data_IF_692467700480
#
_entry.id   IF_692467700480
#
_cell.length_a   1.000
_cell.length_b   1.000
_cell.length_c   1.000
_cell.angle_alpha   90.00
_cell.angle_beta   90.00
_cell.angle_gamma   90.00
#
_symmetry.space_group_name_H-M   'P 1'
#
loop_
_entity.id
_entity.type
_entity.pdbx_description
1 polymer ?
#
# COMPACT_ATOMS: atom_id res chain seq x y z
N UNK A 1 29.35 -3.66 -10.33
CA UNK A 1 28.06 -3.73 -11.19
C UNK A 1 27.46 -5.47 -10.72
N UNK A 2 27.72 -6.18 -11.07
CA UNK A 2 27.38 -8.15 -11.01
C UNK A 2 26.82 -8.42 -9.63
N UNK A 3 28.07 -7.80 -8.82
CA UNK A 3 27.78 -8.18 -7.25
C UNK A 3 26.18 -7.51 -6.79
N UNK A 4 25.93 -6.41 -6.65
CA UNK A 4 24.88 -5.60 -6.47
C UNK A 4 23.39 -6.46 -6.74
N UNK A 5 23.46 -6.52 -8.49
CA UNK A 5 22.74 -7.39 -8.79
C UNK A 5 22.26 -9.17 -8.17
N UNK A 6 23.07 -9.64 -7.80
CA UNK A 6 23.41 -10.92 -7.18
C UNK A 6 22.90 -10.77 -5.41
N UNK A 7 23.37 -9.85 -4.75
CA UNK A 7 22.72 -9.41 -3.42
C UNK A 7 21.11 -8.93 -3.56
N UNK A 8 20.55 -8.36 -4.73
CA UNK A 8 19.15 -8.02 -4.92
C UNK A 8 18.38 -8.90 -4.81
N UNK A 9 18.99 -10.48 -6.14
CA UNK A 9 18.33 -11.11 -6.16
C UNK A 9 18.23 -12.57 -4.80
N UNK A 10 19.56 -11.93 -3.73
CA UNK A 10 18.94 -12.66 -2.67
C UNK A 10 18.28 -12.37 -1.15
N UNK A 11 18.06 -11.13 -1.18
CA UNK A 11 17.14 -10.62 -0.29
C UNK A 11 15.76 -10.52 -1.20
N UNK A 12 15.03 -11.22 -1.64
CA UNK A 12 13.58 -11.33 -2.45
C UNK A 12 12.57 -10.66 -1.12
N UNK A 13 11.75 -9.35 -1.21
CA UNK A 13 11.12 -9.07 0.12
C UNK A 13 10.15 -10.32 0.38
N UNK A 14 10.40 -10.46 1.55
CA UNK A 14 8.96 -11.22 2.76
C UNK A 14 7.60 -11.07 2.22
N UNK A 15 7.13 -11.63 1.15
CA UNK A 15 5.65 -11.53 0.79
C UNK A 15 4.96 -12.00 2.22
N UNK A 16 3.90 -11.42 2.60
CA UNK A 16 3.15 -12.26 3.69
C UNK A 16 2.06 -13.32 2.92
N UNK A 17 1.94 -14.22 3.54
CA UNK A 17 1.12 -15.28 3.21
C UNK A 17 0.07 -14.48 2.62
N UNK A 18 -1.00 -13.60 3.04
CA UNK A 18 -2.30 -12.83 3.10
C UNK A 18 -1.86 -11.98 1.06
N UNK A 19 -0.59 -11.70 0.72
CA UNK A 19 -0.75 -11.05 -0.74
C UNK A 19 -1.03 -12.24 -1.48
N UNK A 20 -2.17 -11.83 -2.76
CA UNK A 20 -1.95 -12.75 -4.32
C UNK A 20 -1.32 -11.85 -4.95
N UNK A 21 -0.47 -12.70 -6.00
CA UNK A 21 0.26 -11.34 -6.36
C UNK A 21 0.58 -12.14 -8.10
N UNK A 22 -0.22 -11.63 -9.25
CA UNK A 22 -0.53 -11.98 -10.63
C UNK A 22 0.39 -12.59 -11.27
N UNK A 23 -0.12 -13.43 -11.99
CA UNK A 23 0.96 -13.65 -13.45
C UNK A 23 2.13 -12.72 -13.52
N UNK A 24 3.37 -12.80 -13.64
CA UNK A 24 4.37 -12.02 -14.74
C UNK A 24 4.67 -10.81 -13.79
N UNK A 25 3.90 -10.56 -12.05
CA UNK A 25 3.91 -9.63 -11.38
C UNK A 25 5.45 -9.21 -10.90
N UNK A 26 5.98 -8.41 -10.51
CA UNK A 26 7.21 -8.42 -9.68
C UNK A 26 6.86 -6.96 -8.89
N UNK A 27 7.36 -8.06 -7.66
CA UNK A 27 7.29 -6.62 -6.22
C UNK A 27 8.44 -6.69 -5.67
N UNK A 28 9.43 -5.39 -6.06
CA UNK A 28 10.40 -5.50 -5.48
C UNK A 28 10.73 -4.24 -4.13
N UNK A 29 9.39 -3.41 -4.18
CA UNK A 29 9.42 -2.74 -2.50
C UNK A 29 8.68 -3.77 -1.52
N UNK A 30 8.23 -3.01 -0.38
CA UNK A 30 8.10 -3.53 1.00
C UNK A 30 6.49 -4.01 1.03
N UNK A 31 6.26 -4.63 1.39
CA UNK A 31 4.63 -5.19 1.46
C UNK A 31 4.35 -6.16 3.08
N UNK A 32 3.73 -5.23 4.12
CA UNK A 32 3.60 -5.30 5.02
C UNK A 32 2.33 -5.52 5.53
N UNK A 33 1.25 -6.25 6.11
CA UNK A 33 0.11 -6.59 6.29
C UNK A 33 -0.17 -6.91 8.00
N UNK A 34 -1.51 -6.54 7.71
CA UNK A 34 -1.75 -6.25 9.36
C UNK A 34 -2.96 -7.09 9.72
N UNK A 35 -2.77 -8.22 10.10
CA UNK A 35 -3.33 -9.45 10.70
C UNK A 35 -4.15 -10.21 9.53
N UNK A 36 -5.38 -10.36 9.33
CA UNK A 36 -6.67 -10.39 8.61
C UNK A 36 -6.26 -9.18 7.09
N UNK A 37 -5.76 -8.62 6.95
CA UNK A 37 -5.50 -7.58 5.92
C UNK A 37 -5.29 -8.34 4.67
N UNK A 38 -5.78 -7.96 3.54
CA UNK A 38 -5.35 -8.55 2.37
C UNK A 38 -4.90 -7.62 1.27
N UNK A 39 -3.77 -7.66 0.44
CA UNK A 39 -3.80 -6.97 -0.73
C UNK A 39 -3.60 -7.95 -2.01
N UNK A 40 -4.07 -7.79 -2.68
CA UNK A 40 -4.17 -8.41 -4.14
C UNK A 40 -3.63 -7.56 -5.57
N UNK A 41 -2.95 -8.23 -6.11
CA UNK A 41 -1.97 -7.58 -7.31
C UNK A 41 -1.83 -8.15 -8.63
N UNK A 42 -2.65 -7.71 -9.77
CA UNK A 42 -3.12 -8.07 -10.78
C UNK A 42 -1.82 -9.02 -11.52
N UNK A 43 -2.26 -9.15 -13.10
CA UNK A 43 -0.95 -9.32 -13.68
C UNK A 43 -0.28 -8.46 -14.15
N UNK A 44 0.78 -8.82 -14.42
CA UNK A 44 2.41 -7.82 -15.51
C UNK A 44 2.39 -6.48 -14.63
N UNK A 45 2.08 -6.72 -13.29
CA UNK A 45 2.61 -5.52 -12.59
C UNK A 45 4.16 -5.30 -12.00
N UNK A 46 4.57 -3.80 -11.82
CA UNK A 46 5.57 -3.60 -11.50
C UNK A 46 5.40 -2.86 -9.98
N UNK A 47 5.74 -3.56 -8.75
CA UNK A 47 5.28 -2.27 -7.25
C UNK A 47 7.05 -2.39 -6.97
N UNK A 48 7.51 -1.61 -7.33
CA UNK A 48 8.63 -1.01 -6.77
C UNK A 48 8.24 0.09 -5.02
N UNK A 49 7.13 0.28 -4.76
CA UNK A 49 7.16 1.25 -3.62
C UNK A 49 6.57 0.35 -2.39
N UNK A 50 6.38 1.24 -1.32
CA UNK A 50 5.57 0.43 0.26
C UNK A 50 4.06 0.10 -0.06
N UNK A 51 3.58 -0.80 0.21
CA UNK A 51 2.30 -1.50 0.28
C UNK A 51 2.06 -1.48 2.10
N UNK A 52 1.52 -1.13 2.82
CA UNK A 52 0.85 -1.22 4.20
C UNK A 52 -0.86 -0.84 4.27
N UNK A 53 -1.01 -2.25 5.05
CA UNK A 53 -2.37 -2.05 5.94
C UNK A 53 -2.09 -2.13 7.18
N UNK A 54 -2.97 -1.17 7.88
CA UNK A 54 -3.33 -0.78 8.99
C UNK A 54 -4.86 -1.47 10.05
N UNK A 55 -5.81 -1.78 9.55
CA UNK A 55 -6.87 -2.71 9.98
C UNK A 55 -6.77 -3.85 9.88
N UNK A 56 -7.24 -4.45 10.27
CA UNK A 56 -7.94 -6.08 9.87
C UNK A 56 -8.71 -6.32 8.96
N UNK A 57 -9.14 -5.48 8.62
CA UNK A 57 -10.70 -5.03 7.33
C UNK A 57 -9.40 -4.29 5.85
N UNK A 58 -8.53 -3.90 6.00
CA UNK A 58 -8.10 -3.42 4.88
C UNK A 58 -7.78 -3.71 3.64
N UNK A 59 -7.77 -3.42 2.71
CA UNK A 59 -7.54 -4.16 1.54
C UNK A 59 -6.66 -2.85 0.43
N UNK A 60 -5.92 -3.59 -0.22
CA UNK A 60 -5.03 -3.07 -1.17
C UNK A 60 -5.74 -3.87 -2.17
N UNK A 61 -6.36 -3.41 -3.49
CA UNK A 61 -6.76 -3.72 -4.29
C UNK A 61 -6.03 -3.41 -5.71
N UNK A 62 -5.15 -3.81 -6.56
CA UNK A 62 -4.05 -3.77 -7.66
C UNK A 62 -4.59 -4.43 -8.45
N UNK A 63 -4.35 -3.65 -9.94
CA UNK A 63 -5.29 -4.15 -10.90
C UNK A 63 -3.96 -4.94 -12.06
N UNK A 64 -4.55 -4.94 -13.55
CA UNK A 64 -3.09 -5.60 -14.03
C UNK A 64 -2.29 -4.28 -15.04
N UNK A 65 -1.30 -4.60 -15.46
CA UNK A 65 -0.37 -4.02 -15.86
C UNK A 65 -0.54 -2.11 -15.35
N UNK A 66 -0.03 -2.21 -13.89
CA UNK A 66 -0.08 -1.52 -13.16
C UNK A 66 1.51 -0.72 -12.77
N UNK A 67 1.98 0.25 -13.01
CA UNK A 67 3.23 0.59 -12.19
C UNK A 67 3.28 1.43 -11.33
N UNK A 68 3.66 0.94 -9.87
CA UNK A 68 4.06 1.86 -8.71
C UNK A 68 5.86 1.99 -8.44
N UNK A 69 5.83 3.57 -8.44
CA UNK A 69 7.28 4.00 -8.50
C UNK A 69 7.90 3.73 -7.04
N UNK A 70 8.76 3.43 -7.14
CA UNK A 70 9.80 3.33 -6.12
C UNK A 70 9.55 4.72 -4.85
N UNK A 71 10.07 4.51 -3.71
CA UNK A 71 9.53 5.56 -2.55
C UNK A 71 7.73 5.65 -2.61
N UNK A 72 7.27 5.79 -3.26
CA UNK A 72 5.52 5.85 -2.95
C UNK A 72 5.52 4.40 -1.99
N UNK A 73 4.73 5.70 -1.15
CA UNK A 73 3.67 4.28 -0.23
C UNK A 73 2.22 4.79 -0.34
N UNK A 74 1.73 3.25 -0.39
CA UNK A 74 0.19 3.08 0.20
C UNK A 74 -0.22 2.55 1.38
N UNK A 75 -0.81 3.40 2.32
CA UNK A 75 -1.45 3.09 3.21
C UNK A 75 -2.58 3.46 3.98
N UNK A 76 -3.35 1.60 3.60
CA UNK A 76 -4.32 1.47 3.71
C UNK A 76 -5.05 1.10 5.47
N UNK A 77 -5.98 1.71 5.35
CA UNK A 77 -7.05 1.21 6.66
C UNK A 77 -8.57 0.82 6.20
N UNK A 78 -8.85 1.35 5.52
CA UNK A 78 -9.80 0.67 4.69
C UNK A 78 -9.97 0.19 3.29
N UNK A 79 -10.18 0.88 2.12
CA UNK A 79 -9.96 0.34 1.11
C UNK A 79 -9.16 1.33 -0.32
N UNK A 80 -8.17 1.06 -0.65
CA UNK A 80 -7.48 1.12 -1.50
C UNK A 80 -7.44 0.51 -3.10
N UNK A 81 -8.11 0.82 -4.00
CA UNK A 81 -9.13 0.55 -5.16
C UNK A 81 -7.36 1.26 -6.60
N UNK A 82 -6.71 0.91 -6.80
CA UNK A 82 -5.60 1.05 -8.06
C UNK A 82 -6.29 0.03 -9.56
N UNK A 83 -7.01 0.98 -10.45
CA UNK A 83 -7.03 0.08 -11.47
C UNK A 83 -6.35 -0.09 -12.61
N UNK A 84 -6.38 -0.89 -13.43
CA UNK A 84 -5.93 -1.61 -14.65
C UNK A 84 -4.81 -0.58 -15.11
N UNK A 85 -4.16 -0.49 -15.77
CA UNK A 85 -2.65 0.11 -16.89
C UNK A 85 -2.54 1.64 -16.02
N UNK A 86 -3.49 1.84 -14.35
CA UNK A 86 -2.61 2.94 -14.14
C UNK A 86 -1.32 2.92 -14.18
N UNK A 87 -0.21 3.98 -13.75
CA UNK A 87 1.04 4.52 -13.54
C UNK A 87 1.27 5.29 -12.44
N UNK A 88 1.61 4.80 -11.02
CA UNK A 88 2.03 5.36 -9.95
C UNK A 88 3.00 6.36 -9.98
N UNK A 89 3.57 7.21 -10.20
CA UNK A 89 5.02 7.99 -10.28
C UNK A 89 5.87 7.54 -9.13
N UNK A 90 7.14 8.46 -8.61
CA UNK A 90 7.91 8.01 -7.46
C UNK A 90 7.61 8.99 -6.79
N UNK A 91 7.94 8.37 -5.46
CA UNK A 91 7.73 9.76 -4.13
C UNK A 91 6.10 9.96 -3.69
N UNK A 92 5.42 9.16 -4.17
CA UNK A 92 3.65 9.25 -4.28
C UNK A 92 3.17 8.95 -2.44
N UNK A 93 1.81 9.63 -2.15
CA UNK A 93 1.78 9.13 -0.65
C UNK A 93 0.15 8.89 -1.49
N UNK A 94 -0.43 7.48 -1.01
CA UNK A 94 -1.77 7.29 -1.31
C UNK A 94 -1.93 6.90 -0.15
N UNK A 95 -3.39 7.34 0.05
CA UNK A 95 -3.61 6.50 1.79
C UNK A 95 -5.28 7.22 1.97
N UNK A 96 -5.82 6.20 2.31
CA UNK A 96 -7.38 6.40 2.60
C UNK A 96 -7.87 6.75 3.74
N UNK A 97 -7.17 7.38 4.49
CA UNK A 97 -7.30 7.91 6.03
C UNK A 97 -6.56 9.24 6.48
N UNK A 98 -6.85 9.60 7.43
CA UNK A 98 -6.17 11.18 7.97
C UNK A 98 -5.41 11.04 9.10
N UNK A 99 -4.95 9.61 9.09
CA UNK A 99 -3.96 8.77 10.26
C UNK A 99 -4.08 9.10 11.59
N UNK A 100 -4.81 9.95 11.67
CA UNK A 100 -5.89 10.21 13.39
C UNK A 100 -6.91 11.04 13.26
N UNK A 101 -7.80 10.99 14.60
CA UNK A 101 -8.90 11.64 14.73
C UNK A 101 -8.53 13.11 14.51
N UNK A 102 -9.54 13.75 13.69
CA UNK A 102 -9.54 15.30 13.80
C UNK A 102 -9.97 15.99 15.28
N UNK A 103 -10.41 14.84 16.14
CA UNK A 103 -10.88 15.83 17.95
C UNK A 103 -9.28 15.21 18.35
N UNK A 104 -9.15 16.69 18.91
CA UNK A 104 -7.75 16.59 19.17
C UNK A 104 -7.67 15.73 20.60
N UNK A 105 -8.54 15.70 21.49
CA UNK A 105 -8.13 14.78 22.48
C UNK A 105 -8.02 13.82 22.77
N UNK A 106 -9.02 12.86 21.33
CA UNK A 106 -8.20 11.61 20.87
C UNK A 106 -7.37 11.21 20.81
N UNK A 107 -6.28 12.16 20.32
CA UNK A 107 -4.70 12.38 19.96
C UNK A 107 -4.02 12.03 20.92
N UNK A 108 -4.17 12.04 22.64
CA UNK A 108 -2.79 12.81 23.24
C UNK A 108 -1.96 11.57 23.72
N UNK A 109 -2.52 10.34 23.53
CA UNK A 109 -1.30 8.94 23.55
C UNK A 109 -1.05 8.65 22.46
N UNK A 110 -1.54 9.09 21.01
CA UNK A 110 -0.98 8.80 19.81
C UNK A 110 0.38 8.21 19.42
N UNK A 111 1.15 9.34 20.10
CA UNK A 111 2.31 9.45 19.89
C UNK A 111 2.98 8.26 20.95
N UNK A 112 2.50 7.91 21.90
CA UNK A 112 3.04 6.79 23.44
C UNK A 112 2.89 5.67 22.50
N UNK A 113 1.50 5.35 21.65
CA UNK A 113 0.70 4.31 21.62
C UNK A 113 1.58 3.96 20.02
N UNK A 114 1.91 4.71 19.08
CA UNK A 114 3.07 4.80 17.76
C UNK A 114 4.45 4.16 18.36
N UNK A 115 5.21 4.85 19.55
CA UNK A 115 6.45 4.27 20.03
C UNK A 115 5.83 2.85 20.52
N UNK A 116 4.78 2.74 21.22
CA UNK A 116 4.91 0.89 21.56
C UNK A 116 4.08 0.11 20.89
N UNK A 117 4.99 -0.16 19.70
CA UNK A 117 4.29 -1.09 18.38
C UNK A 117 3.19 -0.88 18.05
N UNK A 118 3.35 0.55 17.84
CA UNK A 118 2.08 0.96 16.99
C UNK A 118 0.57 0.83 17.30
N UNK A 119 0.26 0.63 18.30
CA UNK A 119 -1.24 0.64 18.86
C UNK A 119 -2.19 1.47 18.73
N UNK A 120 -1.69 2.13 17.43
CA UNK A 120 -3.00 2.99 17.30
C UNK A 120 -3.74 2.50 17.46
N UNK A 121 -5.40 3.57 17.60
CA UNK A 121 -6.45 3.07 17.28
C UNK A 121 -7.17 3.86 16.39
N UNK A 122 -7.61 2.84 15.51
CA UNK A 122 -8.21 2.98 14.19
C UNK A 122 -9.64 3.02 13.91
N UNK A 123 -10.06 2.77 15.12
CA UNK A 123 -12.03 2.97 15.13
C UNK A 123 -11.80 4.61 15.48
N UNK A 124 -10.85 5.29 15.89
CA UNK A 124 -11.22 7.29 16.08
C UNK A 124 -10.74 7.69 14.78
N UNK A 125 -9.66 7.07 13.71
CA UNK A 125 -9.44 7.95 12.69
C UNK A 125 -10.33 7.43 11.30
N UNK A 126 -10.95 8.21 10.55
CA UNK A 126 -11.55 8.94 9.69
C UNK A 126 -10.75 8.14 8.75
N UNK A 127 -12.11 7.13 7.72
CA UNK A 127 -11.27 6.11 7.17
C UNK A 127 -12.68 6.51 5.73
N UNK A 128 -12.06 6.44 4.40
CA UNK A 128 -12.89 6.34 2.94
C UNK A 128 -12.18 5.42 2.05
N UNK A 129 -12.65 4.34 1.56
CA UNK A 129 -11.99 4.19 0.22
C UNK A 129 -11.57 5.34 -0.90
N UNK A 130 -10.23 4.82 -1.20
CA UNK A 130 -10.26 5.45 -2.58
C UNK A 130 -9.84 4.51 -3.54
N UNK A 131 -10.13 5.55 -5.09
CA UNK A 131 -10.36 4.61 -6.17
C UNK A 131 -9.67 5.62 -7.38
N UNK A 132 -8.04 5.50 -7.07
CA UNK A 132 -7.42 5.77 -8.44
C UNK A 132 -7.42 5.32 -9.66
N UNK A 133 -8.13 5.83 -10.96
CA UNK A 133 -8.64 5.42 -12.06
C UNK A 133 -7.95 5.97 -13.18
N UNK A 134 -7.59 5.64 -14.43
CA UNK A 134 -6.96 6.17 -15.57
C UNK A 134 -8.17 6.48 -15.79
N UNK A 135 -7.62 8.45 -16.13
CA UNK A 135 -8.19 9.61 -16.58
C UNK A 135 -8.62 9.14 -18.59
N UNK A 136 -10.41 8.75 -18.64
CA UNK A 136 -10.28 8.33 -20.32
C UNK A 136 -10.40 9.63 -20.82
N UNK A 137 -9.66 9.65 -21.98
CA UNK A 137 -9.02 10.45 -22.78
C UNK A 137 -10.73 11.75 -23.46
N UNK A 138 -10.99 12.39 -23.03
CA UNK A 138 -12.10 13.35 -23.53
C UNK A 138 -12.39 12.94 -24.97
N UNK A 139 -12.55 12.54 -25.80
CA UNK A 139 -12.88 12.20 -27.51
C UNK A 139 -12.74 14.10 -27.28
N UNK A 140 -11.94 14.41 -28.61
CA UNK A 140 -11.68 15.37 -28.94
C UNK A 140 -12.42 15.63 -30.24
#
# INVERSE_FOLDING_TARGET
>A
MILRKIIKYLTKPKIPSNTIIGKDSVVIGVVSIHTTSSISIGNDCLIEGILTTHTPQAKIEIGNEVFIGNNSFLGCADTIIIEDKVLVSFDCVIQDNDSHSTISSERYTDTKDWKNGRQHNWDLTPKKTIHPKKKKKKKQ
#
